data_IF_629525466886
#
_entry.id   IF_629525466886
#
_cell.length_a   1.000
_cell.length_b   1.000
_cell.length_c   1.000
_cell.angle_alpha   90.00
_cell.angle_beta   90.00
_cell.angle_gamma   90.00
#
_symmetry.space_group_name_H-M   'P 1'
#
loop_
_entity.id
_entity.type
_entity.pdbx_description
1 polymer ?
#
# COMPACT_ATOMS: atom_id res chain seq x y z
N UNK A 1 3.21 14.04 15.83
CA UNK A 1 2.55 14.82 16.63
C UNK A 1 1.65 13.98 17.40
N UNK A 2 1.60 13.43 18.28
CA UNK A 2 0.71 13.15 19.20
C UNK A 2 -0.02 14.28 20.12
N UNK A 3 -1.74 13.98 20.63
CA UNK A 3 -2.09 14.71 21.48
C UNK A 3 -3.21 13.94 21.66
N UNK A 4 -3.55 13.61 23.15
CA UNK A 4 -4.05 12.26 23.90
C UNK A 4 -5.00 13.43 25.26
N UNK A 5 -6.05 13.72 25.07
CA UNK A 5 -7.01 14.50 26.11
C UNK A 5 -8.00 13.53 26.69
N UNK A 6 -8.34 13.87 28.20
CA UNK A 6 -9.53 12.93 28.47
C UNK A 6 -10.05 13.64 28.95
N UNK A 7 -11.73 13.77 29.04
CA UNK A 7 -12.73 14.75 29.64
C UNK A 7 -13.73 14.13 30.19
N UNK A 8 -13.98 13.97 31.31
CA UNK A 8 -14.67 13.44 32.02
C UNK A 8 -15.39 11.71 31.13
N UNK A 9 -16.34 12.36 30.66
CA UNK A 9 -17.08 11.16 29.60
C UNK A 9 -16.16 10.52 28.42
N UNK A 10 -15.57 11.54 27.54
CA UNK A 10 -14.75 11.22 26.84
C UNK A 10 -13.23 11.56 26.59
N UNK A 11 -13.08 10.80 25.78
CA UNK A 11 -11.69 10.54 25.40
C UNK A 11 -10.96 10.67 23.65
N UNK A 12 -9.86 11.32 23.71
CA UNK A 12 -9.24 11.92 22.58
C UNK A 12 -8.19 11.46 22.22
N UNK A 13 -7.34 10.59 21.32
CA UNK A 13 -6.15 10.25 20.65
C UNK A 13 -6.11 11.18 19.77
N UNK A 14 -5.39 11.74 18.93
CA UNK A 14 -5.01 12.45 17.63
C UNK A 14 -3.71 11.94 17.94
N UNK A 15 -3.06 11.57 16.60
CA UNK A 15 -1.84 11.56 15.97
C UNK A 15 -1.94 12.32 14.68
N UNK A 16 -0.63 13.19 14.02
CA UNK A 16 -0.34 13.74 13.08
C UNK A 16 0.96 13.71 12.60
N UNK A 17 1.12 12.86 11.23
CA UNK A 17 2.42 12.41 10.51
C UNK A 17 2.73 12.73 9.30
N UNK A 18 4.02 12.30 9.11
CA UNK A 18 4.42 12.64 8.25
C UNK A 18 5.60 11.36 7.61
N UNK A 19 5.53 11.10 6.15
CA UNK A 19 6.67 9.83 5.56
C UNK A 19 7.48 10.06 4.85
N UNK A 20 8.37 9.48 4.47
CA UNK A 20 8.86 9.89 2.69
C UNK A 20 9.60 8.18 3.10
N UNK A 21 9.53 7.99 1.86
CA UNK A 21 9.97 6.37 1.77
C UNK A 21 10.57 6.57 0.01
N UNK A 22 11.95 6.26 0.30
CA UNK A 22 12.77 5.56 -1.00
C UNK A 22 13.17 4.82 -1.46
N UNK A 23 13.01 3.85 -2.87
CA UNK A 23 13.50 2.87 -2.92
C UNK A 23 13.87 3.16 -4.26
N UNK A 24 15.11 2.48 -4.16
CA UNK A 24 16.35 2.25 -5.77
C UNK A 24 16.55 1.13 -5.69
N UNK A 25 16.53 0.47 -6.75
CA UNK A 25 16.91 -0.85 -7.25
C UNK A 25 18.10 -0.50 -8.05
N UNK A 26 19.07 -1.53 -7.66
CA UNK A 26 20.49 -1.66 -8.91
C UNK A 26 20.42 -3.18 -9.16
N UNK A 27 20.60 -3.14 -10.37
CA UNK A 27 21.24 -4.32 -11.07
C UNK A 27 22.30 -4.38 -11.55
N UNK A 28 23.34 -5.47 -11.72
CA UNK A 28 24.25 -5.85 -12.29
C UNK A 28 24.23 -7.21 -12.67
N UNK A 29 23.64 -7.00 -14.18
CA UNK A 29 23.75 -8.72 -14.75
C UNK A 29 24.98 -8.79 -15.60
N UNK A 30 25.46 -10.25 -15.74
CA UNK A 30 26.31 -10.60 -16.70
C UNK A 30 25.93 -12.00 -17.04
N UNK A 31 26.05 -11.54 -18.40
CA UNK A 31 25.49 -12.79 -19.46
C UNK A 31 26.70 -13.25 -19.77
N UNK A 32 26.97 -14.19 -19.19
CA UNK A 32 28.22 -15.42 -19.91
C UNK A 32 27.25 -16.77 -20.57
N UNK A 33 26.58 -16.25 -21.02
CA UNK A 33 26.00 -17.46 -22.64
C UNK A 33 27.03 -18.22 -22.96
N UNK A 34 27.56 -17.18 -23.75
CA UNK A 34 28.73 -17.22 -24.60
C UNK A 34 29.95 -17.45 -24.43
N UNK A 35 30.31 -17.17 -23.13
CA UNK A 35 31.58 -16.57 -22.53
C UNK A 35 32.04 -18.08 -22.22
N UNK A 36 33.89 -18.41 -21.51
CA UNK A 36 34.08 -19.39 -21.23
C UNK A 36 34.35 -19.09 -19.76
N UNK A 37 34.38 -20.61 -18.72
CA UNK A 37 34.68 -20.68 -17.16
C UNK A 37 36.46 -20.87 -17.26
N UNK A 38 36.97 -19.70 -16.23
CA UNK A 38 38.62 -20.39 -16.52
C UNK A 38 38.35 -21.96 -15.61
N UNK A 39 37.39 -21.99 -14.65
CA UNK A 39 37.42 -23.54 -14.34
C UNK A 39 35.90 -24.34 -14.58
N UNK A 40 36.51 -25.51 -15.08
CA UNK A 40 34.60 -25.66 -15.39
C UNK A 40 33.97 -26.01 -13.90
N UNK A 41 32.57 -25.98 -14.43
CA UNK A 41 31.76 -26.34 -12.81
C UNK A 41 31.60 -25.53 -12.11
N UNK A 42 32.71 -24.00 -12.66
CA UNK A 42 32.24 -23.29 -11.36
C UNK A 42 31.60 -22.20 -11.40
N UNK A 43 30.62 -22.15 -11.23
CA UNK A 43 29.35 -21.27 -11.68
C UNK A 43 29.16 -19.72 -10.66
N UNK A 44 30.57 -18.90 -10.39
CA UNK A 44 30.80 -17.52 -10.04
C UNK A 44 31.63 -16.18 -10.75
N UNK A 45 31.06 -15.61 -10.63
CA UNK A 45 31.48 -14.37 -11.32
C UNK A 45 33.25 -14.15 -11.87
N UNK A 46 33.33 -14.29 -10.60
CA UNK A 46 35.08 -14.48 -10.70
C UNK A 46 35.94 -15.31 -11.65
N UNK A 47 35.03 -16.80 -12.07
CA UNK A 47 35.63 -17.79 -13.07
C UNK A 47 34.79 -17.22 -14.25
N UNK A 48 34.15 -16.25 -14.28
CA UNK A 48 33.62 -15.95 -16.18
C UNK A 48 34.84 -15.15 -16.88
N UNK A 49 35.57 -16.22 -17.80
CA UNK A 49 36.20 -14.99 -19.07
C UNK A 49 35.62 -14.03 -19.43
N UNK A 50 36.08 -13.15 -18.61
CA UNK A 50 35.33 -11.20 -19.68
C UNK A 50 35.94 -11.03 -20.82
N UNK A 51 36.13 -11.77 -21.79
CA UNK A 51 36.07 -11.28 -23.25
C UNK A 51 34.85 -11.10 -23.70
N UNK A 52 35.25 -10.33 -25.11
CA UNK A 52 34.33 -10.12 -26.09
C UNK A 52 32.57 -10.58 -25.90
N UNK A 53 32.45 -12.20 -25.10
CA UNK A 53 31.54 -12.71 -25.54
C UNK A 53 30.69 -12.57 -24.20
N UNK A 54 31.59 -12.17 -23.56
CA UNK A 54 30.14 -11.68 -21.89
C UNK A 54 30.04 -10.20 -21.99
N UNK A 55 28.66 -10.54 -21.64
CA UNK A 55 28.21 -8.84 -21.28
C UNK A 55 28.04 -8.49 -20.48
N UNK A 56 28.42 -7.19 -19.53
CA UNK A 56 28.41 -6.97 -18.05
C UNK A 56 27.49 -5.38 -18.07
N UNK A 57 26.01 -5.55 -17.49
CA UNK A 57 25.61 -4.53 -17.30
C UNK A 57 25.11 -4.30 -15.92
N UNK A 58 25.56 -2.82 -15.71
CA UNK A 58 25.07 -2.14 -14.05
C UNK A 58 24.48 -0.76 -14.74
N UNK A 59 23.46 -1.06 -14.14
CA UNK A 59 22.43 0.08 -14.21
C UNK A 59 21.61 0.50 -12.88
N UNK A 60 20.91 1.73 -12.52
CA UNK A 60 19.93 2.12 -11.85
C UNK A 60 18.46 1.94 -12.82
N UNK A 61 18.12 0.55 -12.18
CA UNK A 61 16.92 -0.18 -13.21
C UNK A 61 15.54 0.57 -12.72
N UNK A 62 15.41 0.90 -10.64
CA UNK A 62 14.36 1.95 -10.35
C UNK A 62 14.99 2.71 -9.46
N UNK A 63 14.16 4.30 -9.56
CA UNK A 63 13.95 4.59 -8.35
C UNK A 63 12.54 5.18 -8.03
N UNK A 64 12.16 4.80 -6.54
CA UNK A 64 11.03 5.07 -6.30
C UNK A 64 10.60 6.26 -4.98
N UNK A 65 10.16 7.48 -5.10
CA UNK A 65 9.89 8.26 -3.52
C UNK A 65 8.74 8.13 -3.40
N UNK A 66 8.18 8.03 -2.31
CA UNK A 66 6.35 8.27 -1.52
C UNK A 66 6.20 9.19 -0.75
N UNK A 67 5.84 9.87 -0.75
CA UNK A 67 5.67 11.03 -0.13
C UNK A 67 4.37 11.27 1.15
N UNK A 68 4.29 10.89 2.02
CA UNK A 68 2.44 11.14 2.87
C UNK A 68 2.75 11.73 3.80
N UNK A 69 1.38 12.36 3.93
CA UNK A 69 1.43 12.74 5.38
C UNK A 69 -0.35 12.25 5.91
N UNK A 70 -0.45 12.49 7.02
CA UNK A 70 -1.38 11.52 7.61
C UNK A 70 -1.94 12.24 8.90
N UNK A 71 -3.26 11.22 8.85
CA UNK A 71 -4.00 11.82 10.59
C UNK A 71 -4.83 10.76 10.55
N UNK A 72 -4.75 10.58 12.15
CA UNK A 72 -5.69 9.29 13.19
C UNK A 72 -6.36 10.30 14.05
N UNK A 73 -7.54 9.81 14.29
CA UNK A 73 -8.51 10.21 15.51
C UNK A 73 -8.78 9.48 15.70
N UNK A 74 -8.94 9.06 17.56
CA UNK A 74 -9.55 8.09 17.86
C UNK A 74 -10.22 8.55 19.15
N UNK A 75 -11.77 8.85 18.59
CA UNK A 75 -12.72 9.32 19.51
C UNK A 75 -13.34 8.74 20.30
N UNK A 76 -13.48 8.31 21.89
CA UNK A 76 -14.21 7.35 22.96
C UNK A 76 -15.28 8.42 23.64
N UNK A 77 -16.36 7.64 23.60
CA UNK A 77 -17.52 7.89 24.82
C UNK A 77 -17.80 7.37 25.77
N UNK A 78 -17.80 7.91 26.84
CA UNK A 78 -18.08 6.40 28.24
C UNK A 78 -17.25 5.23 28.42
N UNK A 79 -16.21 4.97 27.52
CA UNK A 79 -15.96 3.64 27.19
C UNK A 79 -17.19 2.52 26.24
N UNK A 80 -18.02 3.37 26.02
CA UNK A 80 -18.91 2.65 25.46
C UNK A 80 -19.35 2.86 24.03
N UNK A 81 -19.02 4.04 23.27
CA UNK A 81 -18.81 4.26 22.15
C UNK A 81 -17.02 4.97 21.63
N UNK A 82 -16.91 3.90 20.36
CA UNK A 82 -15.49 4.49 19.78
C UNK A 82 -15.82 4.81 18.31
N UNK A 83 -15.49 6.09 17.90
CA UNK A 83 -15.00 6.68 16.52
C UNK A 83 -13.59 6.62 16.05
N UNK A 84 -13.52 5.99 15.07
CA UNK A 84 -11.82 6.03 14.27
C UNK A 84 -11.78 6.78 13.39
N UNK A 85 -11.27 7.47 13.27
CA UNK A 85 -11.11 8.46 11.79
C UNK A 85 -9.57 8.12 11.64
N UNK A 86 -9.20 8.02 10.02
CA UNK A 86 -8.28 8.25 9.37
C UNK A 86 -8.16 9.26 7.29
N UNK A 87 -7.05 9.84 7.90
CA UNK A 87 -7.03 10.57 6.74
C UNK A 87 -5.16 10.45 6.14
N UNK A 88 -5.39 9.74 4.79
CA UNK A 88 -3.90 10.13 4.21
C UNK A 88 -3.99 10.80 2.90
N UNK A 89 -2.70 11.19 2.18
CA UNK A 89 -2.43 11.64 1.31
C UNK A 89 -1.27 11.73 1.02
N UNK A 90 -1.07 10.53 -0.40
CA UNK A 90 0.39 10.27 -0.46
C UNK A 90 0.58 11.16 -1.65
N UNK A 91 1.76 10.91 -1.98
CA UNK A 91 2.30 11.77 -3.66
C UNK A 91 3.48 10.63 -3.91
N UNK A 92 3.55 10.04 -4.96
CA UNK A 92 4.12 9.13 -5.17
C UNK A 92 4.78 9.75 -6.67
N UNK A 93 6.43 9.82 -6.48
CA UNK A 93 7.25 9.54 -7.66
C UNK A 93 6.58 9.13 -9.40
N UNK A 94 5.73 7.93 -9.18
CA UNK A 94 5.36 7.04 -10.42
C UNK A 94 4.26 7.99 -10.73
N UNK A 95 3.68 9.06 -10.19
CA UNK A 95 2.58 9.22 -10.96
C UNK A 95 3.29 11.19 -11.88
N UNK A 96 4.24 11.15 -11.53
CA UNK A 96 5.15 12.36 -12.27
C UNK A 96 4.71 13.15 -13.29
N UNK A 97 4.64 12.10 -14.20
CA UNK A 97 3.78 12.43 -15.75
C UNK A 97 2.16 11.83 -15.55
N UNK A 98 1.54 12.11 -14.99
CA UNK A 98 0.32 11.90 -15.22
C UNK A 98 -0.82 13.13 -14.44
N UNK A 99 -1.92 13.25 -14.94
CA UNK A 99 -2.65 14.32 -14.22
C UNK A 99 -2.61 14.90 -12.64
N UNK A 100 -2.64 13.18 -11.78
CA UNK A 100 -2.37 13.58 -10.39
C UNK A 100 -1.18 13.79 -9.74
N UNK A 101 -0.26 14.27 -10.52
CA UNK A 101 1.23 14.33 -10.07
C UNK A 101 1.16 15.54 -8.65
N UNK A 102 0.21 16.58 -8.42
CA UNK A 102 0.13 17.50 -7.93
C UNK A 102 -0.51 17.08 -6.72
N UNK A 103 -1.78 16.53 -6.81
CA UNK A 103 -2.68 16.25 -6.01
C UNK A 103 -2.82 14.85 -5.36
N UNK A 104 -1.47 13.97 -5.91
CA UNK A 104 -1.82 12.65 -5.24
C UNK A 104 -3.06 11.64 -5.42
N UNK A 105 -2.96 10.87 -4.17
CA UNK A 105 -4.11 10.42 -4.16
C UNK A 105 -4.65 10.41 -2.55
N UNK A 106 -5.49 10.63 -2.30
CA UNK A 106 -5.92 10.81 -0.78
C UNK A 106 -6.97 9.64 -0.60
N UNK A 107 -6.78 8.68 0.87
CA UNK A 107 -7.86 8.00 1.49
C UNK A 107 -8.08 7.71 2.40
N UNK A 108 -9.32 8.05 2.77
CA UNK A 108 -9.72 8.05 3.83
C UNK A 108 -10.20 6.87 4.54
N UNK A 109 -10.41 6.64 6.28
CA UNK A 109 -11.51 5.58 7.06
C UNK A 109 -11.95 6.11 7.92
N UNK A 110 -13.24 5.45 8.33
CA UNK A 110 -13.87 5.31 9.11
C UNK A 110 -14.24 4.29 9.69
N UNK A 111 -14.09 3.98 11.37
CA UNK A 111 -14.90 3.21 11.61
C UNK A 111 -15.47 3.43 13.10
N UNK A 112 -16.57 2.70 13.74
CA UNK A 112 -17.16 3.05 14.84
C UNK A 112 -17.34 1.48 15.66
N UNK A 113 -17.05 1.27 17.04
CA UNK A 113 -17.56 0.06 17.58
C UNK A 113 -18.03 0.77 18.80
N UNK A 114 -19.13 -0.40 19.10
CA UNK A 114 -19.95 0.23 20.29
C UNK A 114 -20.85 -1.39 21.24
N UNK A 115 -19.73 -0.91 22.18
CA UNK A 115 -20.05 -2.19 23.33
C UNK A 115 -21.20 -2.20 24.03
N UNK A 116 -21.74 -3.10 23.63
CA UNK A 116 -23.47 -3.53 24.12
C UNK A 116 -23.62 -3.99 25.78
N UNK A 117 -22.66 -4.48 26.24
CA UNK A 117 -22.75 -4.82 27.85
C UNK A 117 -23.08 -3.66 28.80
N UNK A 118 -22.58 -2.42 28.41
CA UNK A 118 -22.65 -0.80 29.27
C UNK A 118 -23.87 -0.37 28.49
N UNK A 119 -24.41 -0.55 27.74
CA UNK A 119 -25.51 0.20 27.40
C UNK A 119 -27.02 -0.24 27.48
N UNK A 120 -26.77 -1.92 27.25
CA UNK A 120 -28.28 -2.60 27.48
C UNK A 120 -27.89 -3.37 28.29
N UNK A 121 -29.23 -3.34 28.72
CA UNK A 121 -29.44 -5.03 30.26
C UNK A 121 -29.41 -6.16 29.64
N UNK A 122 -28.23 -6.58 29.02
CA UNK A 122 -28.50 -8.24 28.00
C UNK A 122 -28.07 -8.81 29.34
N UNK A 123 -28.94 -10.42 28.94
CA UNK A 123 -29.29 -11.71 30.07
C UNK A 123 -27.35 -11.69 30.67
N UNK A 124 -27.87 -12.72 31.97
CA UNK A 124 -26.32 -12.87 32.84
C UNK A 124 -25.82 -14.30 32.00
N UNK A 125 -26.16 -14.59 31.27
CA UNK A 125 -25.23 -15.58 30.66
C UNK A 125 -24.10 -14.92 29.29
N UNK A 126 -24.66 -14.25 28.59
CA UNK A 126 -23.77 -13.00 28.05
C UNK A 126 -22.94 -12.14 28.65
N UNK A 127 -21.42 -12.61 28.85
CA UNK A 127 -20.20 -11.79 29.32
C UNK A 127 -19.99 -10.64 28.70
N UNK A 128 -20.15 -10.39 27.23
CA UNK A 128 -19.41 -9.55 26.81
C UNK A 128 -20.03 -9.36 25.18
N UNK A 129 -20.61 -8.63 24.64
CA UNK A 129 -21.22 -7.91 23.16
C UNK A 129 -20.74 -6.72 22.58
N UNK A 130 -20.17 -6.76 21.53
CA UNK A 130 -19.53 -5.92 20.50
C UNK A 130 -20.10 -5.90 19.22
N UNK A 131 -20.18 -4.53 18.29
CA UNK A 131 -20.29 -4.39 17.23
C UNK A 131 -19.57 -3.39 16.88
N UNK A 132 -19.27 -3.77 15.79
CA UNK A 132 -18.12 -2.59 14.75
C UNK A 132 -18.71 -2.38 13.56
N UNK A 133 -18.60 -1.54 12.69
CA UNK A 133 -18.44 -1.22 11.47
C UNK A 133 -17.71 0.02 10.89
N UNK A 134 -16.97 -0.30 9.69
CA UNK A 134 -15.82 0.38 9.25
C UNK A 134 -16.38 0.51 7.75
N UNK A 135 -15.34 1.75 7.28
CA UNK A 135 -15.42 2.08 5.80
C UNK A 135 -14.23 2.97 5.56
N UNK A 136 -13.10 2.12 4.69
CA UNK A 136 -11.89 2.29 4.22
C UNK A 136 -11.81 2.67 3.05
N UNK A 137 -11.13 3.40 2.53
CA UNK A 137 -10.35 3.93 1.20
C UNK A 137 -8.69 3.24 1.06
N UNK A 138 -8.20 2.36 0.54
CA UNK A 138 -6.91 2.41 0.24
C UNK A 138 -6.20 2.48 -1.03
N UNK A 139 -5.53 3.72 -1.36
CA UNK A 139 -4.47 3.81 -2.40
C UNK A 139 -3.13 3.21 -2.38
N UNK A 140 -2.81 2.63 -4.19
CA UNK A 140 -2.20 2.18 -4.61
C UNK A 140 -1.87 2.95 -5.81
N UNK A 141 0.16 3.37 -5.78
CA UNK A 141 0.36 3.84 -7.02
C UNK A 141 0.40 2.90 -7.88
N UNK A 142 1.09 4.10 -9.03
CA UNK A 142 1.19 2.94 -10.38
C UNK A 142 2.85 1.99 -10.52
N UNK A 143 2.86 1.13 -10.89
CA UNK A 143 3.92 0.42 -11.30
C UNK A 143 5.42 1.25 -11.85
N UNK A 144 6.30 1.03 -11.16
CA UNK A 144 7.91 2.00 -11.82
C UNK A 144 7.52 1.95 -13.50
N UNK A 145 8.16 3.00 -14.03
CA UNK A 145 8.04 3.09 -15.60
C UNK A 145 6.73 2.94 -16.58
N UNK A 146 5.90 2.75 -16.00
CA UNK A 146 4.42 2.67 -16.95
C UNK A 146 4.44 4.51 -17.13
N UNK A 147 4.78 5.44 -16.59
CA UNK A 147 4.23 6.78 -16.95
C UNK A 147 5.53 7.27 -17.57
N UNK A 148 6.41 6.89 -17.68
CA UNK A 148 7.79 7.74 -18.26
C UNK A 148 7.71 7.71 -19.38
N UNK A 149 7.71 9.00 -19.78
CA UNK A 149 7.84 9.79 -21.59
C UNK A 149 8.83 8.46 -21.90
N UNK A 150 8.31 7.99 -23.16
CA UNK A 150 9.18 7.60 -24.14
C UNK A 150 10.70 8.01 -24.82
N UNK A 151 11.44 6.79 -24.33
CA UNK A 151 13.29 7.13 -24.47
C UNK A 151 13.33 6.53 -25.83
N UNK A 152 13.59 7.22 -26.70
CA UNK A 152 14.22 7.18 -27.81
C UNK A 152 15.91 6.66 -27.45
N UNK A 153 15.85 5.20 -27.43
CA UNK A 153 17.59 4.48 -27.49
C UNK A 153 17.95 3.95 -28.63
N UNK A 154 18.88 4.60 -28.96
CA UNK A 154 20.20 4.68 -29.50
C UNK A 154 21.04 3.62 -29.54
N UNK A 155 21.07 2.47 -29.98
CA UNK A 155 21.31 0.71 -30.04
C UNK A 155 22.28 0.24 -31.07
N UNK A 156 22.97 0.70 -31.66
CA UNK A 156 24.15 0.37 -32.18
C UNK A 156 23.59 0.96 -33.55
N UNK A 157 23.48 2.13 -33.69
CA UNK A 157 22.81 3.13 -34.73
C UNK A 157 21.20 3.08 -35.40
N UNK A 158 20.79 2.49 -34.53
CA UNK A 158 19.41 1.57 -34.68
C UNK A 158 18.47 2.48 -33.36
N UNK A 159 17.31 3.05 -34.13
CA UNK A 159 16.22 3.65 -32.92
C UNK A 159 15.75 2.62 -32.44
N UNK A 160 15.79 2.37 -31.37
CA UNK A 160 14.15 1.64 -30.79
C UNK A 160 13.88 2.42 -29.68
N UNK A 161 12.47 2.49 -30.42
CA UNK A 161 10.84 3.14 -30.02
C UNK A 161 10.16 2.69 -29.30
N UNK A 162 9.69 2.70 -27.66
CA UNK A 162 9.01 1.98 -26.91
C UNK A 162 7.78 1.56 -27.85
N UNK A 163 7.47 0.17 -27.43
CA UNK A 163 5.96 -0.03 -28.54
C UNK A 163 5.05 0.06 -27.45
N UNK A 164 5.19 0.49 -25.69
CA UNK A 164 3.88 0.67 -25.19
C UNK A 164 3.57 1.95 -25.24
N UNK A 165 2.21 2.37 -25.70
CA UNK A 165 1.79 4.14 -25.35
C UNK A 165 1.52 4.04 -24.09
N UNK A 166 1.90 4.79 -23.82
CA UNK A 166 2.01 6.09 -22.61
C UNK A 166 0.83 6.58 -21.96
N UNK A 167 0.07 6.86 -21.34
CA UNK A 167 -1.33 7.19 -20.89
C UNK A 167 -1.08 8.30 -19.62
N UNK A 168 -1.11 9.24 -19.74
CA UNK A 168 -1.47 10.33 -18.70
C UNK A 168 -2.46 10.61 -18.38
N UNK A 169 -3.74 9.90 -18.48
CA UNK A 169 -4.98 10.09 -17.47
C UNK A 169 -5.03 8.78 -16.56
N UNK A 170 -4.04 8.30 -16.71
CA UNK A 170 -3.77 6.87 -15.51
C UNK A 170 -3.82 7.05 -14.31
N UNK A 171 -4.47 6.70 -13.37
CA UNK A 171 -4.96 7.31 -11.92
C UNK A 171 -4.38 6.07 -10.90
N UNK A 172 -4.24 6.33 -9.69
CA UNK A 172 -3.87 5.42 -8.88
C UNK A 172 -5.10 4.42 -8.42
N UNK A 173 -4.58 3.15 -8.47
CA UNK A 173 -5.27 2.55 -8.07
C UNK A 173 -6.57 2.68 -6.36
N UNK A 174 -7.89 2.39 -6.23
CA UNK A 174 -7.90 2.69 -5.41
C UNK A 174 -9.45 1.43 -4.59
N UNK A 175 -8.64 0.86 -3.37
CA UNK A 175 -9.54 -0.06 -3.10
C UNK A 175 -10.82 0.77 -1.93
N UNK A 176 -11.78 0.29 -1.89
CA UNK A 176 -12.86 0.45 -1.05
C UNK A 176 -13.28 -0.36 -0.67
N UNK A 177 -13.54 -0.79 0.92
CA UNK A 177 -14.32 -1.45 1.78
C UNK A 177 -15.03 -0.76 2.56
N UNK A 178 -15.64 -1.99 2.74
CA UNK A 178 -17.04 -2.38 4.16
C UNK A 178 -16.98 -3.12 4.76
N UNK A 179 -17.05 -2.76 6.32
CA UNK A 179 -16.70 -4.28 7.36
C UNK A 179 -17.98 -3.75 8.22
N UNK A 180 -18.22 -4.90 8.79
CA UNK A 180 -19.53 -5.23 9.69
C UNK A 180 -19.23 -6.50 10.52
N UNK A 181 -18.83 -6.26 12.05
CA UNK A 181 -17.90 -6.98 12.71
C UNK A 181 -19.05 -7.29 14.14
N UNK A 182 -19.00 -8.46 14.90
CA UNK A 182 -19.78 -8.51 15.51
C UNK A 182 -18.65 -9.64 16.90
N UNK A 183 -18.49 -9.24 18.36
CA UNK A 183 -18.27 -10.29 18.89
C UNK A 183 -19.30 -10.52 20.57
N UNK A 184 -18.89 -11.99 20.51
CA UNK A 184 -19.98 -12.15 21.30
C UNK A 184 -19.60 -12.91 22.48
N UNK A 185 -19.09 -12.75 23.86
CA UNK A 185 -18.85 -13.88 24.86
C UNK A 185 -19.96 -14.37 26.09
N UNK A 186 -20.00 -15.47 25.87
CA UNK A 186 -20.95 -16.15 26.95
C UNK A 186 -20.14 -17.06 28.10
N UNK A 187 -21.57 -16.87 29.08
CA UNK A 187 -21.01 -17.95 30.43
C UNK A 187 -19.48 -17.84 31.05
N UNK A 188 -19.26 -16.46 31.05
CA UNK A 188 -17.98 -15.53 32.04
C UNK A 188 -17.23 -16.19 31.11
N UNK A 189 -17.20 -15.92 29.91
CA UNK A 189 -15.76 -15.64 28.83
C UNK A 189 -15.52 -17.23 28.10
N UNK A 190 -16.43 -18.18 28.69
CA UNK A 190 -15.61 -19.36 28.50
C UNK A 190 -16.06 -19.96 26.73
N UNK A 191 -17.02 -18.94 26.37
CA UNK A 191 -17.10 -19.53 24.93
C UNK A 191 -17.63 -17.93 24.15
N UNK A 192 -16.71 -17.99 23.24
CA UNK A 192 -16.92 -16.97 22.41
C UNK A 192 -16.97 -16.67 20.74
N UNK A 193 -17.84 -16.15 20.27
CA UNK A 193 -18.20 -16.30 19.07
C UNK A 193 -17.76 -14.75 18.24
N UNK A 194 -17.04 -14.60 17.04
CA UNK A 194 -16.55 -13.46 16.59
C UNK A 194 -17.06 -13.61 14.76
N UNK A 195 -17.57 -12.78 14.33
CA UNK A 195 -17.92 -13.07 12.97
C UNK A 195 -17.80 -11.58 12.47
N UNK A 196 -17.35 -11.61 11.54
CA UNK A 196 -16.88 -10.33 10.33
C UNK A 196 -17.24 -10.86 8.83
N UNK A 197 -18.06 -9.84 8.55
CA UNK A 197 -18.29 -9.69 7.33
C UNK A 197 -18.06 -8.66 6.38
N UNK A 198 -17.29 -9.05 5.19
CA UNK A 198 -16.81 -7.54 4.44
C UNK A 198 -16.68 -7.47 2.84
N UNK A 199 -16.97 -6.50 2.45
CA UNK A 199 -16.89 -6.40 0.69
C UNK A 199 -15.82 -5.29 0.41
N UNK A 200 -14.70 -5.75 -0.24
CA UNK A 200 -13.87 -4.67 -1.13
C UNK A 200 -14.19 -4.60 -2.66
N UNK A 201 -14.23 -3.08 -3.20
CA UNK A 201 -14.26 -3.15 -4.56
C UNK A 201 -12.97 -2.16 -4.89
N UNK A 202 -12.92 -2.73 -6.03
CA UNK A 202 -11.15 -1.81 -6.57
C UNK A 202 -11.34 -1.23 -7.68
N UNK A 203 -10.99 0.42 -7.96
CA UNK A 203 -11.14 0.93 -9.45
C UNK A 203 -10.16 1.43 -9.98
N UNK A 204 -9.85 1.47 -11.02
CA UNK A 204 -8.55 1.90 -11.83
C UNK A 204 -7.60 0.90 -11.67
N UNK A 205 -7.96 -0.32 -11.87
CA UNK A 205 -6.75 -1.19 -12.28
C UNK A 205 -6.17 -1.61 -13.21
N UNK A 206 -5.27 -1.23 -13.60
CA UNK A 206 -4.05 -1.43 -14.76
C UNK A 206 -3.83 -2.57 -15.27
N UNK A 207 -4.28 -2.90 -16.05
CA UNK A 207 -4.49 -4.34 -16.77
C UNK A 207 -3.42 -3.74 -17.97
N UNK A 208 -3.12 -4.87 -18.39
CA UNK A 208 -1.78 -5.16 -19.73
C UNK A 208 -2.65 -5.71 -20.47
N UNK A 209 -2.86 -5.72 -21.57
CA UNK A 209 -3.33 -6.51 -22.94
C UNK A 209 -2.61 -6.44 -23.75
N UNK A 210 -2.34 -7.71 -24.11
CA UNK A 210 -1.34 -8.42 -25.49
C UNK A 210 -2.69 -8.26 -26.28
N UNK A 211 -1.79 -7.35 -27.77
CA UNK A 211 -2.53 -7.73 -29.06
C UNK A 211 -1.89 -8.55 -29.89
#
# INVERSE_FOLDING_TARGET
VLFNKEFDDFSLNTALGASINMSKVNSLTIDSRLASLYKPNVFTVPNVVMDSKAAVNQSIDSKRTLQSVFATMQWGWKGLLYLDITARNDWSSTLAHTDSKNTGFFYPSIGATWILNKTCSLPKWISFAKVRASWAEVGNDLPIGITNPVDIIMVGGSINVNTVEQRGDLKPEISSSIEFGTEWRFFHHRFGIDFTWYQTNTKNQLLRMDN
#
